data_IF_493314598336
#
_entry.id   IF_493314598336
#
_cell.length_a   1.000
_cell.length_b   1.000
_cell.length_c   1.000
_cell.angle_alpha   90.00
_cell.angle_beta   90.00
_cell.angle_gamma   90.00
#
_symmetry.space_group_name_H-M   'P 1'
#
loop_
_entity.id
_entity.type
_entity.pdbx_description
1 polymer ?
#
# COMPACT_ATOMS: atom_id res chain seq x y z
N UNK A 1 -7.11 50.90 -17.31
CA UNK A 1 -6.38 50.28 -16.19
C UNK A 1 -6.26 48.55 -16.25
N UNK A 2 -4.95 48.15 -17.18
CA UNK A 2 -4.83 46.82 -17.22
C UNK A 2 -4.92 46.11 -16.33
N UNK A 3 -6.58 44.98 -15.89
CA UNK A 3 -6.00 43.88 -14.62
C UNK A 3 -5.38 43.07 -15.28
N UNK A 4 -4.32 42.98 -14.19
CA UNK A 4 -3.77 41.91 -14.01
C UNK A 4 -4.34 40.78 -13.45
N UNK A 5 -4.64 39.26 -14.04
CA UNK A 5 -5.43 38.18 -13.58
C UNK A 5 -4.44 37.13 -13.11
N UNK A 6 -4.02 37.40 -11.95
CA UNK A 6 -3.15 36.51 -11.32
C UNK A 6 -4.07 35.22 -11.46
N UNK A 7 -3.57 34.54 -12.16
CA UNK A 7 -3.62 33.15 -11.74
C UNK A 7 -2.95 32.43 -11.13
N UNK A 8 -3.38 32.34 -9.55
CA UNK A 8 -3.04 31.58 -8.31
C UNK A 8 -3.42 30.20 -9.13
N UNK A 9 -2.40 29.42 -9.90
CA UNK A 9 -2.53 28.28 -9.86
C UNK A 9 -2.00 27.31 -8.29
N UNK A 10 -3.00 26.70 -7.98
CA UNK A 10 -3.07 25.67 -6.83
C UNK A 10 -2.11 24.27 -7.01
N UNK A 11 -0.72 25.32 -7.31
CA UNK A 11 0.36 23.50 -7.32
C UNK A 11 0.10 23.00 -5.91
N UNK A 12 -1.09 22.42 -6.23
CA UNK A 12 -0.63 21.19 -5.05
C UNK A 12 0.70 20.07 -5.32
N UNK A 13 1.32 20.68 -3.97
CA UNK A 13 2.40 20.02 -4.46
C UNK A 13 2.12 18.79 -3.65
N UNK A 14 2.22 17.82 -4.67
CA UNK A 14 2.29 16.32 -4.25
C UNK A 14 3.66 16.20 -3.97
N UNK A 15 3.66 16.39 -2.74
CA UNK A 15 4.86 16.04 -2.01
C UNK A 15 5.10 14.66 -2.09
N UNK A 16 6.19 14.21 -2.96
CA UNK A 16 6.59 12.92 -3.04
C UNK A 16 7.18 12.09 -1.69
N UNK A 17 6.51 12.36 -0.90
CA UNK A 17 6.60 11.56 0.51
C UNK A 17 5.91 10.22 0.64
N UNK A 18 5.51 9.97 -0.28
CA UNK A 18 5.41 8.22 -0.69
C UNK A 18 6.24 7.17 -0.09
N UNK A 19 7.58 7.86 0.13
CA UNK A 19 8.65 7.03 0.90
C UNK A 19 8.46 6.79 1.77
N UNK A 20 7.87 7.62 2.99
CA UNK A 20 7.16 7.59 4.04
C UNK A 20 6.34 5.83 4.24
N UNK A 21 6.09 5.67 3.55
CA UNK A 21 5.69 4.25 3.59
C UNK A 21 6.10 3.03 3.03
N UNK A 22 7.39 2.95 2.90
CA UNK A 22 8.47 1.91 2.52
C UNK A 22 8.59 1.12 3.94
N UNK A 23 8.44 2.06 5.18
CA UNK A 23 8.78 1.52 6.04
C UNK A 23 8.30 2.17 7.47
N UNK A 24 7.80 1.37 7.71
CA UNK A 24 6.90 2.05 9.36
C UNK A 24 5.99 0.48 9.96
N UNK A 25 5.41 0.47 10.96
CA UNK A 25 4.16 -0.29 11.07
C UNK A 25 2.82 0.52 10.90
N UNK A 26 2.01 -0.92 10.30
CA UNK A 26 0.90 -0.18 9.53
C UNK A 26 -0.17 -0.90 9.76
N UNK A 27 -1.72 -0.62 10.03
CA UNK A 27 -2.62 -1.78 10.26
C UNK A 27 -3.65 -1.35 9.04
N UNK A 28 -3.97 -2.58 8.81
CA UNK A 28 -5.49 -2.84 8.35
C UNK A 28 -6.83 -2.81 9.12
N UNK A 29 -7.73 -1.97 8.95
CA UNK A 29 -9.38 -2.57 10.02
C UNK A 29 -9.67 -3.31 9.31
N UNK A 30 -10.14 -3.81 9.74
CA UNK A 30 -11.11 -5.01 9.83
C UNK A 30 -12.33 -4.61 9.23
N UNK A 31 -12.96 -4.82 8.22
CA UNK A 31 -13.83 -4.07 7.10
C UNK A 31 -14.53 -5.46 6.90
N UNK A 32 -15.62 -4.99 5.37
CA UNK A 32 -16.32 -6.11 4.80
C UNK A 32 -15.34 -7.29 4.11
N UNK A 33 -13.88 -6.72 3.57
CA UNK A 33 -12.97 -7.19 2.73
C UNK A 33 -11.63 -7.85 3.40
N UNK A 34 -11.59 -7.38 4.81
CA UNK A 34 -10.37 -7.58 5.11
C UNK A 34 -10.03 -7.46 6.46
N UNK A 35 -9.49 -8.55 7.08
CA UNK A 35 -9.47 -8.57 8.86
C UNK A 35 -8.74 -7.65 8.91
N UNK A 36 -8.32 -7.56 10.22
CA UNK A 36 -7.21 -6.58 11.23
C UNK A 36 -6.17 -7.64 11.00
N UNK A 37 -5.48 -6.55 10.54
CA UNK A 37 -3.60 -6.93 10.19
C UNK A 37 -2.96 -5.67 10.42
N UNK A 38 -1.93 -6.55 11.26
CA UNK A 38 -0.62 -5.61 11.67
C UNK A 38 0.58 -5.85 10.46
N UNK A 39 0.61 -5.00 9.75
CA UNK A 39 2.15 -4.73 9.09
C UNK A 39 3.31 -4.39 9.55
N UNK A 40 4.40 -4.69 9.45
CA UNK A 40 5.56 -4.30 9.48
C UNK A 40 6.14 -3.87 8.48
N UNK A 41 6.89 -3.20 7.94
CA UNK A 41 7.49 -2.56 6.70
C UNK A 41 8.84 -2.23 7.06
N UNK A 42 10.29 -2.80 6.31
CA UNK A 42 11.28 -2.80 6.65
C UNK A 42 11.92 -2.98 5.12
N UNK A 43 11.21 -1.77 4.00
CA UNK A 43 11.67 -1.30 3.11
C UNK A 43 11.58 -2.76 1.65
N UNK A 44 12.40 -3.36 1.94
CA UNK A 44 12.25 -4.70 0.89
C UNK A 44 11.51 -6.09 1.46
N UNK A 45 11.17 -5.86 2.90
CA UNK A 45 10.19 -7.43 3.20
C UNK A 45 9.28 -6.50 4.39
N UNK A 46 8.07 -7.24 4.02
CA UNK A 46 6.97 -6.95 4.98
C UNK A 46 6.65 -8.19 5.56
N UNK A 47 5.96 -7.84 6.87
CA UNK A 47 5.78 -9.12 7.62
C UNK A 47 4.37 -8.46 8.09
N UNK A 48 3.21 -9.51 7.76
CA UNK A 48 2.00 -9.50 8.03
C UNK A 48 1.54 -10.57 9.17
N UNK A 49 0.83 -9.58 10.38
CA UNK A 49 0.58 -10.52 11.48
C UNK A 49 -1.36 -10.31 11.34
N UNK A 50 -1.62 -11.48 11.49
CA UNK A 50 -3.32 -11.19 11.24
C UNK A 50 -3.71 -12.77 12.18
N UNK A 51 -4.60 -12.28 13.33
CA UNK A 51 -4.45 -13.62 14.35
C UNK A 51 -3.42 -13.94 14.77
N UNK A 52 -3.42 -15.20 14.96
CA UNK A 52 -2.02 -16.09 15.33
C UNK A 52 -1.03 -16.29 14.19
N UNK A 53 -1.57 -15.87 12.89
CA UNK A 53 -0.56 -16.10 11.71
C UNK A 53 0.03 -14.92 11.58
N UNK A 54 1.40 -15.20 11.43
CA UNK A 54 2.51 -14.36 10.70
C UNK A 54 2.92 -14.96 9.65
N UNK A 55 2.61 -13.79 8.46
CA UNK A 55 3.73 -14.79 7.62
C UNK A 55 4.41 -13.89 6.67
N UNK A 56 5.52 -13.71 6.01
CA UNK A 56 6.32 -12.51 5.62
C UNK A 56 6.26 -12.89 4.13
N UNK A 57 6.46 -11.50 3.70
CA UNK A 57 6.18 -11.12 2.35
C UNK A 57 7.51 -10.37 1.91
N UNK A 58 8.36 -10.80 1.05
CA UNK A 58 9.20 -9.62 0.01
C UNK A 58 8.30 -8.28 -0.96
N UNK A 59 8.57 -7.61 -0.72
CA UNK A 59 8.56 -6.28 -1.28
C UNK A 59 9.40 -6.14 -2.58
N UNK A 60 8.63 -5.55 -3.64
CA UNK A 60 9.40 -4.94 -4.82
C UNK A 60 8.78 -3.67 -5.68
N UNK A 61 9.57 -2.40 -5.11
CA UNK A 61 9.19 -1.21 -5.30
C UNK A 61 9.17 -0.80 -7.05
N UNK A 62 7.90 -1.00 -7.93
CA UNK A 62 8.38 -0.56 -9.25
C UNK A 62 8.56 1.02 -9.01
N UNK A 63 7.73 2.07 -8.54
CA UNK A 63 7.72 3.09 -8.21
C UNK A 63 7.34 3.58 -6.53
N UNK A 64 6.79 5.01 -6.36
CA UNK A 64 6.11 4.98 -5.62
C UNK A 64 5.09 5.29 -4.90
N UNK A 65 4.07 4.46 -6.01
CA UNK A 65 2.65 4.33 -5.92
C UNK A 65 2.76 2.72 -6.09
N UNK A 66 3.73 2.08 -6.80
CA UNK A 66 3.31 0.58 -7.08
C UNK A 66 4.38 -0.14 -6.44
N UNK A 67 3.96 -1.66 -5.89
CA UNK A 67 4.75 -2.95 -5.55
C UNK A 67 4.45 -3.89 -5.52
N UNK A 68 4.92 -4.94 -5.42
CA UNK A 68 4.58 -6.62 -5.76
C UNK A 68 5.10 -7.12 -4.64
N UNK A 69 4.19 -7.88 -3.83
CA UNK A 69 4.47 -8.44 -2.61
C UNK A 69 4.48 -9.77 -3.12
N UNK A 70 5.52 -10.82 -2.53
CA UNK A 70 5.36 -12.10 -2.71
C UNK A 70 5.82 -12.86 -1.57
N UNK A 71 5.17 -13.60 -1.14
CA UNK A 71 5.43 -14.67 0.30
C UNK A 71 6.74 -15.26 0.18
N UNK A 72 7.28 -15.43 1.29
CA UNK A 72 9.05 -15.72 1.37
C UNK A 72 8.20 -17.39 1.21
N UNK A 73 7.95 -17.66 2.15
CA UNK A 73 7.08 -19.32 2.49
C UNK A 73 5.68 -19.45 2.23
N UNK A 74 5.12 -19.69 0.84
CA UNK A 74 4.01 -19.75 0.78
C UNK A 74 3.75 -21.00 0.79
N UNK A 75 2.33 -20.97 1.49
CA UNK A 75 1.99 -22.49 2.12
C UNK A 75 0.80 -23.32 1.08
N UNK A 76 0.24 -22.45 0.21
CA UNK A 76 -0.45 -23.21 -0.89
C UNK A 76 -0.75 -22.27 -2.41
N UNK A 77 -0.99 -23.01 -3.03
CA UNK A 77 -0.63 -22.57 -4.57
C UNK A 77 -1.45 -20.71 -4.87
N UNK A 78 -2.31 -20.52 -4.23
CA UNK A 78 -2.97 -19.12 -3.95
C UNK A 78 -1.73 -17.95 -3.68
N UNK A 79 -1.00 -18.52 -2.88
CA UNK A 79 0.18 -17.58 -1.82
C UNK A 79 1.43 -17.71 -2.60
N UNK A 80 1.29 -18.49 -3.81
CA UNK A 80 2.50 -18.76 -5.01
C UNK A 80 2.81 -17.64 -5.91
N UNK A 81 1.44 -16.74 -6.16
CA UNK A 81 1.04 -15.90 -6.60
C UNK A 81 1.48 -14.86 -6.61
N UNK A 82 2.04 -13.80 -6.95
CA UNK A 82 2.59 -12.46 -6.67
C UNK A 82 1.53 -11.48 -6.40
N UNK A 83 1.18 -10.62 -5.66
CA UNK A 83 0.24 -9.75 -5.32
C UNK A 83 0.89 -8.27 -5.90
N UNK A 84 -0.03 -7.66 -6.82
CA UNK A 84 0.39 -6.26 -7.36
C UNK A 84 -0.40 -5.42 -6.73
N UNK A 85 -0.05 -4.39 -5.86
CA UNK A 85 -0.42 -3.48 -5.00
C UNK A 85 0.00 -2.12 -6.32
N UNK A 86 -1.08 -1.29 -5.91
CA UNK A 86 -1.36 -0.09 -6.80
C UNK A 86 -2.21 0.86 -5.68
N UNK A 87 -1.24 2.15 -4.80
CA UNK A 87 -1.56 3.31 -4.66
C UNK A 87 -2.23 3.93 -5.17
N UNK A 88 -3.69 4.17 -4.72
CA UNK A 88 -4.48 5.36 -5.54
C UNK A 88 -4.44 6.72 -5.15
N UNK A 89 -4.44 6.71 -3.48
CA UNK A 89 -4.79 7.73 -3.33
C UNK A 89 -3.91 7.85 -1.85
N UNK A 90 -3.07 9.10 -1.32
CA UNK A 90 -2.20 9.21 -0.49
C UNK A 90 -2.83 10.21 0.75
N UNK A 91 -2.71 9.64 2.11
CA UNK A 91 -3.29 10.85 3.13
C UNK A 91 -2.07 10.93 3.90
N UNK A 92 -2.46 12.16 4.88
CA UNK A 92 -1.31 12.30 6.12
C UNK A 92 -0.52 10.63 6.56
N UNK A 93 -1.65 10.04 7.06
CA UNK A 93 -0.82 9.08 8.11
C UNK A 93 -1.73 7.40 6.95
N UNK A 94 -1.96 7.65 6.12
CA UNK A 94 -2.73 6.50 5.12
C UNK A 94 -2.39 6.59 3.70
N UNK A 95 -3.18 5.74 3.42
CA UNK A 95 -3.43 5.43 1.70
C UNK A 95 -4.24 4.09 1.36
N UNK A 96 -5.15 4.66 0.06
CA UNK A 96 -5.44 3.90 -0.44
C UNK A 96 -5.14 3.03 -1.40
N UNK A 97 -5.73 1.82 -1.11
CA UNK A 97 -4.83 0.80 -2.53
C UNK A 97 -5.86 -0.71 -3.06
N UNK A 98 -5.34 -0.75 -3.95
CA UNK A 98 -5.97 -1.65 -4.73
C UNK A 98 -4.48 -2.95 -5.18
N UNK A 99 -5.41 -4.42 -4.56
CA UNK A 99 -4.67 -5.40 -4.89
C UNK A 99 -5.03 -5.76 -5.67
N UNK A 100 -4.36 -6.56 -6.51
CA UNK A 100 -4.46 -7.99 -8.08
C UNK A 100 -3.46 -9.01 -7.72
N UNK A 101 -4.04 -10.36 -7.66
CA UNK A 101 -3.21 -11.37 -7.23
C UNK A 101 -3.19 -12.08 -8.59
N UNK A 102 -1.82 -12.55 -9.39
CA UNK A 102 -1.35 -12.79 -10.20
C UNK A 102 -2.56 -12.32 -11.79
N UNK A 103 -2.50 -13.27 -12.56
CA UNK A 103 -3.41 -13.10 -13.48
C UNK A 103 -5.11 -12.70 -13.25
N UNK A 104 -5.28 -13.50 -12.23
CA UNK A 104 -6.82 -13.31 -11.88
C UNK A 104 -7.61 -12.30 -12.01
N UNK A 105 -8.75 -11.75 -12.32
CA UNK A 105 -9.64 -11.37 -12.16
C UNK A 105 -10.17 -10.12 -11.35
N UNK A 106 -9.49 -11.35 -9.54
CA UNK A 106 -9.73 -10.64 -8.51
C UNK A 106 -9.19 -9.28 -7.78
N UNK A 107 -9.82 -8.31 -7.96
CA UNK A 107 -9.30 -6.92 -7.39
C UNK A 107 -9.84 -6.63 -6.10
N UNK A 108 -8.78 -6.39 -5.04
CA UNK A 108 -9.43 -5.67 -3.86
C UNK A 108 -9.45 -4.36 -3.47
N UNK A 109 -9.96 -3.42 -2.83
CA UNK A 109 -9.53 -2.14 -2.58
C UNK A 109 -9.43 -1.95 -0.84
N UNK A 110 -8.30 -1.49 -0.61
CA UNK A 110 -8.29 -1.40 0.69
C UNK A 110 -7.38 0.14 1.12
N UNK A 111 -7.76 0.19 2.50
CA UNK A 111 -7.40 1.41 3.01
C UNK A 111 -5.63 0.90 4.59
N UNK A 112 -5.01 1.18 4.17
CA UNK A 112 -3.82 1.14 4.93
C UNK A 112 -4.01 2.26 6.16
N UNK A 113 -3.15 2.25 7.42
CA UNK A 113 -3.08 3.37 8.68
C UNK A 113 -1.79 2.78 8.74
N UNK A 114 -0.78 4.16 8.67
CA UNK A 114 0.37 4.18 9.22
C UNK A 114 0.31 4.48 11.24
N UNK A 115 0.26 3.67 12.16
CA UNK A 115 0.59 3.97 13.16
C UNK A 115 1.80 3.90 14.08
N UNK A 116 3.05 3.58 13.24
CA UNK A 116 4.80 3.62 14.03
C UNK A 116 5.38 4.05 13.09
#
# INVERSE_FOLDING_TARGET
MLSVLIFSSCKSEFEDNSDRFKVGVFEIPAGNDFVKETIIRKDSIQISKHGNHVDTLSIKWKNNFFYTLKYINPKNDLEKDPMFIQINKINKDSYDFTVKIGFSKFTKKGTIYKTK
#
